data_IF_593415704548
#
_entry.id   IF_593415704548
#
_cell.length_a   1.000
_cell.length_b   1.000
_cell.length_c   1.000
_cell.angle_alpha   90.00
_cell.angle_beta   90.00
_cell.angle_gamma   90.00
#
_symmetry.space_group_name_H-M   'P 1'
#
loop_
_entity.id
_entity.type
_entity.pdbx_description
1 polymer ?
#
# COMPACT_ATOMS: atom_id res chain seq x y z
N UNK A 1 -4.93 -14.53 -12.28
CA UNK A 1 -3.82 -14.11 -12.68
C UNK A 1 -3.33 -15.15 -13.61
N UNK A 2 -2.47 -14.25 -14.12
CA UNK A 2 -2.09 -15.17 -15.51
C UNK A 2 -0.89 -15.93 -15.16
N UNK A 3 -0.89 -17.20 -15.78
CA UNK A 3 0.59 -18.09 -15.32
C UNK A 3 2.18 -17.52 -15.46
N UNK A 4 2.16 -16.56 -16.44
CA UNK A 4 3.32 -15.47 -16.23
C UNK A 4 3.78 -14.98 -15.30
N UNK A 5 2.44 -14.19 -14.65
CA UNK A 5 2.88 -13.15 -13.72
C UNK A 5 2.68 -13.70 -12.43
N UNK A 6 2.43 -15.22 -12.16
CA UNK A 6 2.33 -16.19 -11.00
C UNK A 6 4.17 -16.30 -11.13
N UNK A 7 4.90 -16.74 -12.10
CA UNK A 7 6.58 -16.96 -12.42
C UNK A 7 6.81 -16.34 -11.92
N UNK A 8 6.85 -14.67 -12.40
CA UNK A 8 7.74 -13.29 -11.54
C UNK A 8 7.39 -12.84 -10.14
N UNK A 9 6.35 -13.24 -9.52
CA UNK A 9 6.21 -12.99 -8.15
C UNK A 9 7.11 -14.19 -7.43
N UNK A 10 7.60 -15.16 -8.00
CA UNK A 10 8.32 -16.06 -7.10
C UNK A 10 9.66 -15.78 -6.92
N UNK A 11 10.21 -14.85 -7.92
CA UNK A 11 11.63 -14.36 -8.13
C UNK A 11 11.52 -13.25 -7.08
N UNK A 12 12.45 -13.81 -5.84
CA UNK A 12 12.17 -13.13 -4.59
C UNK A 12 13.09 -11.19 -4.70
N UNK A 13 13.65 -11.32 -5.95
CA UNK A 13 14.71 -10.09 -6.22
C UNK A 13 13.91 -8.94 -7.11
N UNK A 14 12.58 -9.29 -7.65
CA UNK A 14 11.52 -8.55 -8.42
C UNK A 14 10.76 -8.17 -7.28
N UNK A 15 9.99 -8.44 -6.58
CA UNK A 15 9.50 -8.42 -5.64
C UNK A 15 9.89 -7.03 -4.55
N UNK A 16 11.24 -7.06 -4.27
CA UNK A 16 12.31 -6.30 -3.69
C UNK A 16 12.61 -4.80 -4.29
N UNK A 17 12.83 -5.46 -6.10
CA UNK A 17 12.86 -4.31 -6.87
C UNK A 17 11.82 -2.91 -7.35
N UNK A 18 10.82 -3.97 -7.22
CA UNK A 18 8.86 -3.40 -7.45
C UNK A 18 9.02 -1.96 -5.86
N UNK A 19 9.57 -2.53 -4.52
CA UNK A 19 9.45 -2.02 -3.55
C UNK A 19 10.35 -0.45 -3.63
N UNK A 20 11.33 -0.82 -3.40
CA UNK A 20 12.48 0.16 -4.09
C UNK A 20 11.78 1.02 -5.13
N UNK A 21 11.14 0.62 -6.23
CA UNK A 21 11.31 1.33 -7.14
C UNK A 21 9.84 2.18 -7.21
N UNK A 22 8.94 1.65 -6.56
CA UNK A 22 7.41 2.32 -5.73
C UNK A 22 8.13 3.60 -4.68
N UNK A 23 9.24 3.57 -4.37
CA UNK A 23 9.64 4.31 -3.19
C UNK A 23 10.78 5.66 -3.47
N UNK A 24 11.44 5.15 -4.43
CA UNK A 24 12.65 6.16 -4.75
C UNK A 24 12.35 7.67 -4.67
N UNK A 25 13.12 8.92 -4.02
CA UNK A 25 13.46 9.73 -3.90
C UNK A 25 13.23 10.31 -5.54
N UNK A 26 12.47 11.59 -5.72
CA UNK A 26 13.02 12.65 -7.13
C UNK A 26 14.04 13.57 -6.20
N UNK A 27 15.31 13.37 -6.65
CA UNK A 27 16.23 15.13 -6.41
C UNK A 27 15.75 15.42 -7.62
N UNK A 28 15.89 17.29 -6.94
CA UNK A 28 15.09 18.18 -7.04
C UNK A 28 15.14 19.09 -8.89
N UNK A 29 16.15 18.32 -9.02
CA UNK A 29 16.94 19.20 -10.35
C UNK A 29 17.46 18.31 -11.83
N UNK A 30 15.59 17.77 -11.91
CA UNK A 30 15.91 16.99 -13.19
C UNK A 30 14.86 17.53 -14.32
N UNK A 31 14.91 17.01 -15.46
CA UNK A 31 14.22 17.87 -16.66
C UNK A 31 12.86 17.12 -16.80
N UNK A 32 11.69 18.13 -16.81
CA UNK A 32 10.27 17.66 -16.91
C UNK A 32 9.69 15.90 -17.59
N UNK A 33 10.71 15.84 -18.42
CA UNK A 33 10.66 14.55 -19.05
C UNK A 33 10.85 13.32 -18.27
N UNK A 34 12.16 13.16 -17.77
CA UNK A 34 12.99 12.70 -16.14
C UNK A 34 11.87 12.37 -15.04
N UNK A 35 11.36 13.31 -14.83
CA UNK A 35 10.25 13.50 -13.68
C UNK A 35 9.04 12.65 -14.32
N UNK A 36 8.23 13.04 -15.49
CA UNK A 36 7.45 11.87 -15.91
C UNK A 36 7.69 10.44 -15.80
N UNK A 37 8.44 10.50 -16.55
CA UNK A 37 9.27 8.46 -16.46
C UNK A 37 9.33 8.22 -15.27
N UNK A 38 9.95 8.69 -14.06
CA UNK A 38 10.23 8.57 -13.05
C UNK A 38 8.67 8.73 -12.36
N UNK A 39 7.19 9.17 -12.25
CA UNK A 39 6.16 8.89 -12.02
C UNK A 39 5.74 7.87 -12.61
N UNK A 40 6.02 7.47 -13.62
CA UNK A 40 5.09 6.29 -14.02
C UNK A 40 5.37 5.22 -13.94
N UNK A 41 6.98 4.92 -13.78
CA UNK A 41 7.60 4.20 -12.68
C UNK A 41 7.68 3.44 -11.53
N UNK A 42 7.25 4.70 -10.97
CA UNK A 42 6.63 4.75 -9.31
C UNK A 42 5.03 3.80 -9.26
N UNK A 43 4.37 5.09 -9.91
CA UNK A 43 2.64 4.21 -10.23
C UNK A 43 2.69 3.01 -10.83
N UNK A 44 3.33 2.55 -11.69
CA UNK A 44 2.96 0.68 -12.39
C UNK A 44 3.60 0.20 -11.15
N UNK A 45 4.96 0.74 -10.49
CA UNK A 45 5.50 -0.34 -9.31
C UNK A 45 4.68 -0.93 -8.40
N UNK A 46 3.46 0.63 -8.15
CA UNK A 46 2.88 0.24 -6.79
C UNK A 46 1.83 -0.18 -7.51
N UNK A 47 1.29 -0.04 -8.97
CA UNK A 47 0.41 -0.95 -9.21
C UNK A 47 0.13 -2.63 -9.18
N UNK A 48 1.10 -2.80 -9.89
CA UNK A 48 2.34 -4.11 -9.95
C UNK A 48 2.22 -4.93 -8.25
N UNK A 49 2.35 -3.79 -7.44
CA UNK A 49 2.46 -4.51 -5.47
C UNK A 49 0.68 -4.61 -5.31
N UNK A 50 0.08 -3.59 -5.80
CA UNK A 50 -1.36 -3.95 -5.24
C UNK A 50 -2.03 -5.25 -6.14
N UNK A 51 -1.99 -5.73 -7.52
CA UNK A 51 -2.17 -6.53 -7.92
C UNK A 51 -1.61 -7.89 -7.28
N UNK A 52 -0.42 -8.22 -6.78
CA UNK A 52 0.48 -9.08 -6.16
C UNK A 52 -0.61 -9.38 -4.49
N UNK A 53 -0.98 -8.02 -4.08
CA UNK A 53 -1.63 -8.29 -2.97
C UNK A 53 -3.35 -8.62 -3.09
N UNK A 54 -3.54 -8.33 -4.46
CA UNK A 54 -4.92 -8.51 -4.47
C UNK A 54 -5.25 -9.86 -4.77
N UNK A 55 -4.02 -10.43 -5.80
CA UNK A 55 -4.34 -11.88 -6.71
C UNK A 55 -3.51 -12.85 -5.45
N UNK A 56 -2.35 -12.46 -4.98
CA UNK A 56 -1.43 -13.38 -4.56
C UNK A 56 -1.94 -14.29 -3.57
N UNK A 57 -1.32 -15.61 -3.09
CA UNK A 57 -1.75 -16.49 -2.15
C UNK A 57 -0.97 -16.11 -0.90
N UNK A 58 -1.36 -17.11 0.07
CA UNK A 58 -0.22 -16.96 1.56
C UNK A 58 1.09 -16.63 1.47
N UNK A 59 1.70 -17.17 0.67
CA UNK A 59 2.82 -17.04 0.29
C UNK A 59 3.38 -15.59 -0.19
N UNK A 60 2.91 -15.20 -1.10
CA UNK A 60 2.94 -14.08 -1.74
C UNK A 60 2.27 -12.79 -0.85
N UNK A 61 1.43 -12.93 0.07
CA UNK A 61 1.31 -11.76 0.71
C UNK A 61 2.23 -12.12 2.24
N UNK A 62 3.07 -12.65 2.43
CA UNK A 62 4.19 -12.98 3.31
C UNK A 62 4.90 -12.62 2.99
N UNK A 63 5.54 -12.40 1.62
CA UNK A 63 6.68 -11.68 0.89
C UNK A 63 6.50 -10.07 0.58
N UNK A 64 5.38 -10.06 0.72
CA UNK A 64 4.83 -8.41 0.41
C UNK A 64 5.05 -8.04 1.99
N UNK A 65 4.62 -8.29 2.89
CA UNK A 65 4.95 -7.82 4.40
C UNK A 65 6.31 -7.68 5.00
N UNK A 66 7.31 -9.06 4.32
CA UNK A 66 8.30 -8.97 4.55
C UNK A 66 9.42 -7.65 3.70
N UNK A 67 8.82 -7.42 2.49
CA UNK A 67 9.91 -6.60 1.92
C UNK A 67 9.36 -5.12 1.96
N UNK A 68 8.38 -4.81 3.28
CA UNK A 68 8.08 -3.57 3.31
C UNK A 68 6.88 -2.69 2.38
N UNK A 69 6.12 -4.13 2.14
CA UNK A 69 5.00 -3.38 1.16
C UNK A 69 3.60 -2.18 2.12
N UNK A 70 4.27 -2.42 3.71
CA UNK A 70 3.17 -1.30 4.01
C UNK A 70 3.48 -0.39 4.38
N UNK A 71 5.32 -0.04 4.23
CA UNK A 71 5.67 1.06 4.52
C UNK A 71 6.06 2.22 3.19
N UNK A 72 5.62 1.08 1.80
CA UNK A 72 5.36 1.41 0.20
C UNK A 72 3.84 2.16 0.27
N UNK A 73 3.13 1.77 0.77
CA UNK A 73 1.64 2.39 0.76
C UNK A 73 1.77 3.28 1.81
N UNK A 74 1.89 3.70 2.65
CA UNK A 74 2.17 4.41 3.79
C UNK A 74 3.23 5.82 2.80
N UNK A 75 4.03 5.53 2.79
CA UNK A 75 4.95 6.65 1.27
C UNK A 75 3.88 7.25 0.45
N UNK A 76 2.64 6.34 -0.57
CA UNK A 76 1.84 6.90 -1.30
C UNK A 76 0.43 7.67 -1.00
N UNK A 77 -0.03 7.21 0.59
CA UNK A 77 -1.15 8.12 0.96
C UNK A 77 -0.33 9.57 1.64
N UNK A 78 1.02 9.65 2.10
CA UNK A 78 1.40 10.65 2.74
C UNK A 78 1.84 12.29 2.05
N UNK A 79 0.80 12.94 2.30
CA UNK A 79 0.78 14.11 1.66
C UNK A 79 2.22 15.34 1.59
N UNK A 80 3.43 14.60 1.47
CA UNK A 80 4.57 15.66 1.49
C UNK A 80 4.91 16.33 0.22
N UNK A 81 4.03 16.52 -0.45
CA UNK A 81 4.25 18.09 -1.52
C UNK A 81 3.24 18.16 -2.80
N UNK A 82 2.37 18.04 -2.81
CA UNK A 82 1.37 18.45 -3.82
C UNK A 82 -0.58 18.42 -3.43
N UNK A 83 -0.73 19.18 -4.96
CA UNK A 83 -1.72 19.29 -5.33
C UNK A 83 -2.63 19.07 -6.38
N UNK A 84 -3.54 18.09 -6.44
CA UNK A 84 -4.21 17.80 -8.19
C UNK A 84 -4.60 16.20 -7.98
N UNK A 85 -5.68 16.41 -8.98
CA UNK A 85 -6.24 14.96 -8.91
C UNK A 85 -5.87 13.82 -9.06
N UNK A 86 -4.94 13.63 -9.73
CA UNK A 86 -3.70 12.23 -9.86
C UNK A 86 -3.68 12.00 -8.16
N UNK A 87 -2.95 13.11 -7.72
CA UNK A 87 -2.44 12.78 -6.09
C UNK A 87 -3.63 12.35 -5.29
N UNK A 88 -4.90 12.76 -5.43
CA UNK A 88 -5.85 12.67 -4.87
C UNK A 88 -6.18 11.13 -5.48
N UNK A 89 -6.83 10.56 -6.42
CA UNK A 89 -6.87 9.27 -6.84
C UNK A 89 -5.35 7.92 -6.05
N UNK A 90 -4.32 8.68 -6.46
CA UNK A 90 -3.23 7.80 -5.56
C UNK A 90 -3.63 7.75 -4.16
N UNK A 91 -3.58 8.92 -3.50
CA UNK A 91 -3.62 8.81 -2.05
C UNK A 91 -5.27 8.08 -1.67
N UNK A 92 -6.38 8.04 -2.63
CA UNK A 92 -7.24 6.97 -2.41
C UNK A 92 -6.89 5.52 -2.61
N UNK A 93 -6.25 5.38 -3.65
CA UNK A 93 -5.93 3.88 -3.83
C UNK A 93 -4.86 3.54 -2.50
N UNK A 94 -4.26 4.10 -2.36
CA UNK A 94 -3.48 3.83 -0.97
C UNK A 94 -3.31 3.54 0.25
N UNK A 95 -4.77 4.19 0.45
CA UNK A 95 -5.79 4.21 1.58
C UNK A 95 -6.91 2.83 1.34
N UNK A 96 -7.37 2.67 0.40
CA UNK A 96 -8.04 0.80 0.12
C UNK A 96 -7.05 -0.03 0.10
N UNK A 97 -5.60 0.23 -0.57
CA UNK A 97 -4.43 -0.99 -0.24
C UNK A 97 -4.58 -1.63 1.53
N UNK A 98 -4.06 -0.29 1.92
CA UNK A 98 -3.66 -1.17 3.43
C UNK A 98 -4.59 -1.49 3.83
N UNK A 99 -5.99 -0.53 3.53
CA UNK A 99 -7.08 -0.95 4.56
C UNK A 99 -7.35 -2.67 3.90
N UNK A 100 -7.10 -2.86 2.40
CA UNK A 100 -7.33 -4.04 2.42
C UNK A 100 -6.41 -5.29 2.63
N UNK A 101 -5.24 -5.25 2.87
CA UNK A 101 -3.83 -6.19 2.78
C UNK A 101 -3.91 -6.01 4.62
N UNK A 102 -4.11 -4.96 5.04
CA UNK A 102 -4.65 -5.46 6.84
C UNK A 102 -6.06 -6.46 6.96
N UNK A 103 -7.02 -6.03 6.76
CA UNK A 103 -8.13 -6.94 6.74
C UNK A 103 -7.58 -7.81 6.47
N UNK A 104 -7.65 -8.20 5.17
CA UNK A 104 -6.48 -9.65 5.17
C UNK A 104 -5.97 -10.67 5.71
N UNK A 105 -4.94 -9.40 6.25
CA UNK A 105 -3.76 -10.24 7.06
C UNK A 105 -4.65 -10.67 8.35
N UNK A 106 -5.47 -9.87 9.22
CA UNK A 106 -6.24 -10.08 10.17
C UNK A 106 -6.71 -11.08 10.05
N UNK A 107 -8.22 -11.54 8.88
CA UNK A 107 -9.08 -12.38 8.47
C UNK A 107 -8.91 -13.02 7.65
N UNK A 108 -8.40 -13.59 7.08
CA UNK A 108 -7.83 -14.55 6.26
C UNK A 108 -8.73 -13.95 4.85
N UNK A 109 -8.30 -14.64 3.54
CA UNK A 109 -9.28 -14.52 2.27
C UNK A 109 -9.52 -15.58 2.13
N UNK A 110 -11.18 -15.65 1.72
CA UNK A 110 -12.21 -16.58 1.37
C UNK A 110 -12.19 -16.67 0.00
N UNK A 111 -11.93 -15.61 -0.71
CA UNK A 111 -11.94 -15.76 -2.43
C UNK A 111 -11.00 -16.07 -2.43
N UNK A 112 -10.62 -17.19 -4.07
CA UNK A 112 -9.85 -17.65 -4.73
C UNK A 112 -8.42 -16.40 -5.25
N UNK A 113 -7.12 -16.79 -4.49
CA UNK A 113 -6.22 -17.58 -3.88
C UNK A 113 -7.18 -17.49 -2.05
N UNK A 114 -7.31 -18.57 -1.74
CA UNK A 114 -7.30 -18.32 -0.36
C UNK A 114 -6.61 -18.28 0.34
N UNK A 115 -6.71 -17.55 1.94
CA UNK A 115 -5.43 -17.99 2.71
C UNK A 115 -6.39 -17.61 4.24
N UNK A 116 -5.61 -18.72 5.19
CA UNK A 116 -5.86 -18.47 6.54
C UNK A 116 -5.18 -16.83 7.25
N UNK A 117 -5.87 -16.27 8.49
CA UNK A 117 -5.40 -15.38 8.90
C UNK A 117 -4.49 -15.30 9.35
N UNK A 118 -3.08 -14.34 9.09
CA UNK A 118 -1.66 -14.10 9.30
C UNK A 118 -1.38 -13.07 10.24
N UNK A 119 -2.08 -13.39 10.97
CA UNK A 119 -1.64 -11.85 12.76
C UNK A 119 0.14 -11.66 12.59
N UNK A 120 0.74 -12.46 12.82
CA UNK A 120 1.98 -12.18 12.81
C UNK A 120 2.17 -11.19 11.67
N UNK A 121 2.45 -11.31 10.43
CA UNK A 121 2.55 -10.56 9.40
C UNK A 121 1.83 -8.86 9.57
N UNK A 122 0.38 -9.50 9.78
CA UNK A 122 -0.37 -8.19 10.04
C UNK A 122 0.34 -7.11 11.38
N UNK A 123 0.61 -7.49 12.29
CA UNK A 123 1.66 -7.34 13.93
C UNK A 123 2.54 -6.63 12.70
N UNK A 124 3.46 -7.27 12.10
CA UNK A 124 4.93 -6.25 11.69
C UNK A 124 4.45 -5.22 10.51
N UNK A 125 3.19 -5.40 9.43
CA UNK A 125 2.81 -4.25 8.84
C UNK A 125 2.92 -2.89 9.64
N UNK A 126 1.51 -3.30 10.92
CA UNK A 126 1.05 -2.27 11.82
C UNK A 126 2.71 -1.28 12.11
N UNK A 127 3.51 -2.15 12.80
CA UNK A 127 4.87 -1.52 13.66
C UNK A 127 5.42 -0.83 12.49
N UNK A 128 5.57 -1.09 11.31
CA UNK A 128 6.07 -0.49 9.91
C UNK A 128 5.33 0.41 9.61
N UNK A 129 3.75 0.71 9.91
CA UNK A 129 3.16 1.90 9.58
C UNK A 129 3.07 2.81 10.52
N UNK A 130 3.35 2.12 11.87
CA UNK A 130 3.69 3.05 13.18
C UNK A 130 4.91 3.74 12.91
N UNK A 131 6.07 3.52 12.58
CA UNK A 131 7.57 3.67 12.31
C UNK A 131 7.67 4.55 11.35
N UNK A 132 7.03 4.70 10.55
CA UNK A 132 6.69 5.67 9.15
C UNK A 132 6.34 6.85 9.51
N UNK A 133 5.15 6.89 10.90
CA UNK A 133 4.20 8.09 11.27
C UNK A 133 2.78 7.93 10.49
N UNK A 134 2.71 7.35 10.02
CA UNK A 134 1.62 7.17 8.58
C UNK A 134 0.57 7.11 9.44
N UNK A 135 0.11 6.94 10.99
CA UNK A 135 -0.57 7.10 11.52
C UNK A 135 -1.54 9.00 11.57
N UNK A 136 -0.03 9.39 12.22
CA UNK A 136 -0.81 11.18 11.52
C UNK A 136 -0.84 11.61 10.16
N UNK A 137 -0.46 10.87 9.16
CA UNK A 137 -1.14 10.72 7.64
C UNK A 137 -2.57 10.60 7.36
N UNK A 138 -2.95 9.69 7.84
CA UNK A 138 -4.06 8.80 7.97
C UNK A 138 -5.32 9.65 8.19
N UNK A 139 -4.89 10.10 9.71
CA UNK A 139 -5.89 11.12 10.56
C UNK A 139 -6.17 12.53 9.25
N UNK A 140 -4.85 13.03 8.84
CA UNK A 140 -4.97 14.04 8.27
C UNK A 140 -5.84 13.97 6.87
N UNK A 141 -5.77 12.69 6.26
CA UNK A 141 -6.98 12.14 4.80
C UNK A 141 -7.97 11.85 5.80
N UNK A 142 -8.91 11.79 6.61
CA UNK A 142 -9.92 11.64 7.29
C UNK A 142 -11.02 13.10 6.82
N UNK A 143 -10.12 14.43 7.43
CA UNK A 143 -10.35 15.48 6.13
C UNK A 143 -10.92 15.73 5.02
N UNK A 144 -10.13 14.80 4.36
CA UNK A 144 -9.86 15.32 2.81
C UNK A 144 -10.88 14.68 2.25
N UNK A 145 -12.09 15.55 1.70
CA UNK A 145 -13.08 15.41 0.76
C UNK A 145 -12.31 14.43 -0.64
N UNK A 146 -11.15 14.43 -1.35
CA UNK A 146 -10.84 14.31 -2.30
C UNK A 146 -11.43 14.98 -3.50
N UNK A 147 -11.92 14.05 -4.75
CA UNK A 147 -12.57 14.45 -5.38
C UNK A 147 -14.03 13.77 -5.70
N UNK A 148 -15.12 13.85 -6.38
CA UNK A 148 -16.34 13.23 -6.37
C UNK A 148 -16.20 12.02 -6.33
N UNK A 149 -15.57 11.35 -7.60
CA UNK A 149 -15.13 9.80 -7.61
C UNK A 149 -14.15 9.04 -6.69
N UNK A 150 -13.21 9.67 -5.74
CA UNK A 150 -11.90 9.34 -4.82
C UNK A 150 -13.05 9.81 -2.88
N UNK A 151 -13.48 9.01 -2.75
CA UNK A 151 -14.08 8.54 -1.26
C UNK A 151 -12.73 8.90 -0.10
N UNK A 152 -11.26 9.37 -0.90
CA UNK A 152 -10.38 9.98 0.68
C UNK A 152 -11.16 9.68 1.98
N UNK A 153 -11.78 10.29 2.12
CA UNK A 153 -12.47 10.47 3.78
C UNK A 153 -13.15 9.40 3.86
N UNK A 154 -13.63 8.42 3.33
CA UNK A 154 -14.51 7.09 3.38
C UNK A 154 -13.29 5.99 3.39
N UNK A 155 -11.88 5.71 2.94
CA UNK A 155 -11.13 5.18 2.53
C UNK A 155 -10.23 5.55 4.06
N UNK A 156 -10.01 6.78 4.77
CA UNK A 156 -9.14 6.86 5.08
C UNK A 156 -9.62 6.45 7.16
N UNK A 157 -11.16 6.47 7.41
CA UNK A 157 -11.55 6.11 8.20
C UNK A 157 -11.88 4.44 8.57
N UNK A 158 -11.90 3.75 7.28
CA UNK A 158 -11.62 2.02 7.21
C UNK A 158 -10.26 2.29 7.55
N UNK A 159 -9.21 2.44 6.91
CA UNK A 159 -7.60 2.31 6.77
C UNK A 159 -7.14 2.80 8.54
N UNK A 160 -7.83 3.93 9.10
CA UNK A 160 -7.66 3.88 10.54
C UNK A 160 -8.47 3.25 11.95
N UNK A 161 -9.70 2.81 11.22
CA UNK A 161 -10.24 1.44 12.17
C UNK A 161 -9.46 0.05 11.97
N UNK A 162 -8.83 0.23 11.14
CA UNK A 162 -8.22 -1.60 10.87
C UNK A 162 -6.45 -1.09 11.43
N UNK A 163 -6.25 -0.41 11.31
CA UNK A 163 -4.73 -0.13 11.84
C UNK A 163 -4.98 0.51 13.25
N UNK A 164 -5.87 0.89 13.70
CA UNK A 164 -6.05 1.54 15.60
C UNK A 164 -6.93 0.36 16.27
N UNK A 165 -7.89 -0.19 15.65
CA UNK A 165 -8.69 -0.83 16.53
C UNK A 165 -8.25 -2.83 16.96
N UNK A 166 -6.82 -2.87 16.04
CA UNK A 166 -6.45 -3.81 16.73
C UNK A 166 -5.23 -3.69 17.95
N UNK A 167 -4.89 -2.51 18.40
CA UNK A 167 -4.45 -1.77 19.57
C UNK A 167 -5.17 -1.66 20.58
N UNK A 168 -6.64 -1.61 20.19
CA UNK A 168 -7.52 -1.33 21.13
C UNK A 168 -7.69 -2.88 21.95
N UNK A 169 -7.65 -3.78 21.24
CA UNK A 169 -8.05 -5.11 21.26
C UNK A 169 -6.84 -5.54 21.97
N UNK A 170 -5.92 -5.40 21.78
CA UNK A 170 -4.86 -5.67 22.88
C UNK A 170 -4.68 -5.31 24.69
N UNK A 171 -5.72 -5.96 25.41
CA UNK A 171 -5.56 -5.90 26.75
C UNK A 171 -5.31 -7.04 27.55
#
# INVERSE_FOLDING_TARGET
>A
MNKSCKQVIQIPKFLHSLTVLSSFKLETQFSKKINNQRWEVRHWSRLCLAWIQHYGDEYDQTELANYGYGKVICILFSTAGGIGEEQNEEIGNGLMYIYDFLRELHKGRNNQPSFQPLPLLARMTEEQIEEEGANEEVEAQMINYGHKYCNIKYYAKYAKAVILNHFIHRR
#
